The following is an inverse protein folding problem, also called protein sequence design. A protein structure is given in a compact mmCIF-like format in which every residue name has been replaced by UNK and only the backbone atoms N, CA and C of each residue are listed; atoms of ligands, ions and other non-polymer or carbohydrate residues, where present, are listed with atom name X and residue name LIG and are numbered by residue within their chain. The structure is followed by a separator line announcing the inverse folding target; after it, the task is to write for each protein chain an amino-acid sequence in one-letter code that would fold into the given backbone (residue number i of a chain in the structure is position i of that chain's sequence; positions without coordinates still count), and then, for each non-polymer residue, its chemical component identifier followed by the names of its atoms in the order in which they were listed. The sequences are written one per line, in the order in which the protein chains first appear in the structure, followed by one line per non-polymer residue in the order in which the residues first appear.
data_IF_664192215027
#
_entry.id   IF_664192215027
#
_cell.length_a   1.000
_cell.length_b   1.000
_cell.length_c   1.000
_cell.angle_alpha   90.00
_cell.angle_beta   90.00
_cell.angle_gamma   90.00
#
_symmetry.space_group_name_H-M   'P 1'
#
loop_
_entity.id
_entity.type
_entity.pdbx_description
1 polymer ?
#
# COMPACT_ATOMS: atom_id res chain seq x y z
N UNK A 1 -25.05 -18.05 -31.89
CA UNK A 1 -24.32 -17.18 -32.32
C UNK A 1 -22.71 -16.64 -30.57
N UNK A 2 -21.69 -17.55 -30.52
CA UNK A 2 -21.13 -17.12 -29.66
C UNK A 2 -20.85 -15.56 -29.30
N UNK A 3 -20.45 -15.07 -28.45
CA UNK A 3 -19.89 -14.06 -28.10
C UNK A 3 -18.12 -14.56 -28.06
N UNK A 4 -17.15 -13.69 -28.46
CA UNK A 4 -16.18 -14.33 -28.22
C UNK A 4 -15.30 -14.06 -26.68
N UNK A 5 -14.72 -15.13 -26.12
CA UNK A 5 -14.33 -14.56 -24.91
C UNK A 5 -13.09 -13.80 -25.00
N UNK A 6 -13.28 -12.67 -23.90
CA UNK A 6 -11.98 -11.73 -24.32
C UNK A 6 -11.21 -12.31 -22.92
N UNK A 7 -10.65 -13.07 -22.56
CA UNK A 7 -9.55 -13.31 -21.44
C UNK A 7 -8.37 -12.45 -21.70
N UNK A 8 -8.36 -11.74 -20.87
CA UNK A 8 -7.63 -10.51 -20.43
C UNK A 8 -6.34 -11.08 -19.90
N UNK A 9 -5.48 -11.49 -21.12
CA UNK A 9 -3.83 -11.26 -20.63
C UNK A 9 -3.29 -10.25 -19.45
N UNK A 10 -3.34 -10.30 -17.83
CA UNK A 10 -2.91 -9.44 -17.14
C UNK A 10 -1.60 -9.24 -16.58
N UNK A 11 -1.00 -10.31 -17.32
CA UNK A 11 0.50 -10.43 -17.14
C UNK A 11 1.06 -11.11 -15.84
N UNK A 12 0.22 -11.59 -15.23
CA UNK A 12 0.32 -12.36 -13.75
C UNK A 12 2.24 -12.73 -13.83
N UNK A 13 2.32 -13.82 -14.70
CA UNK A 13 3.36 -14.88 -14.62
C UNK A 13 4.55 -13.93 -14.84
N UNK A 14 4.73 -13.31 -15.30
CA UNK A 14 5.54 -12.28 -16.15
C UNK A 14 6.15 -11.39 -14.81
N UNK A 15 5.62 -11.25 -13.60
CA UNK A 15 5.81 -9.89 -12.74
C UNK A 15 6.91 -10.05 -11.79
N UNK A 16 7.54 -11.63 -11.55
CA UNK A 16 8.35 -11.92 -11.19
C UNK A 16 9.48 -11.69 -11.44
N UNK A 17 10.48 -10.18 -11.14
CA UNK A 17 11.37 -9.97 -12.06
C UNK A 17 12.73 -11.10 -12.42
N UNK A 18 12.97 -11.38 -14.10
CA UNK A 18 13.97 -12.33 -14.31
C UNK A 18 15.19 -11.63 -14.33
N UNK A 19 15.76 -11.70 -13.21
CA UNK A 19 16.97 -11.39 -12.94
C UNK A 19 18.82 -12.11 -13.77
N UNK A 20 19.53 -11.57 -14.52
CA UNK A 20 20.23 -11.98 -15.24
C UNK A 20 21.12 -13.41 -14.30
N UNK A 21 21.45 -13.96 -14.97
CA UNK A 21 22.14 -15.67 -14.10
C UNK A 21 23.19 -15.23 -13.49
N UNK A 22 23.36 -15.21 -12.51
CA UNK A 22 24.70 -14.70 -11.50
C UNK A 22 24.48 -13.37 -10.70
N UNK A 23 23.54 -12.64 -11.01
CA UNK A 23 23.00 -11.07 -10.38
C UNK A 23 22.11 -11.76 -9.13
N UNK A 24 23.06 -11.35 -7.96
CA UNK A 24 21.95 -11.36 -6.63
C UNK A 24 20.61 -10.51 -6.73
N UNK A 25 19.43 -10.53 -6.29
CA UNK A 25 18.64 -9.67 -5.81
C UNK A 25 18.48 -9.12 -5.03
N UNK A 26 17.77 -7.40 -5.27
CA UNK A 26 17.70 -6.79 -4.44
C UNK A 26 16.71 -6.52 -3.27
N UNK A 27 16.13 -7.96 -3.27
CA UNK A 27 15.11 -8.04 -2.17
C UNK A 27 15.47 -10.04 -1.88
N UNK A 28 14.73 -10.58 -2.92
CA UNK A 28 14.75 -11.89 -2.66
C UNK A 28 15.98 -12.93 -1.85
N UNK A 29 15.93 -13.19 -1.02
CA UNK A 29 17.13 -13.90 -0.52
C UNK A 29 18.23 -12.86 0.59
N UNK A 30 17.71 -11.89 0.31
CA UNK A 30 19.08 -10.86 1.07
C UNK A 30 17.90 -10.62 2.77
N UNK A 31 19.16 -10.60 3.84
CA UNK A 31 18.30 -10.22 5.17
C UNK A 31 18.44 -9.05 5.36
N UNK A 32 16.92 -8.43 5.97
CA UNK A 32 16.26 -7.00 6.28
C UNK A 32 16.49 -7.13 7.89
N UNK A 33 16.24 -6.22 8.47
CA UNK A 33 16.09 -6.08 9.76
C UNK A 33 14.35 -5.89 10.57
N UNK A 34 13.73 -4.79 9.51
CA UNK A 34 12.49 -4.58 9.70
C UNK A 34 12.16 -4.55 8.64
N UNK A 35 10.41 -4.45 8.43
CA UNK A 35 9.64 -4.47 7.25
C UNK A 35 8.50 -3.25 7.82
N UNK A 36 8.75 -2.17 6.92
CA UNK A 36 7.26 -1.41 7.10
C UNK A 36 6.87 -0.89 6.13
N UNK A 37 5.27 -1.00 6.31
CA UNK A 37 4.18 -1.22 5.52
C UNK A 37 3.47 0.07 5.12
N UNK A 38 3.04 0.21 4.32
CA UNK A 38 1.80 1.20 3.77
C UNK A 38 0.36 0.03 4.41
N UNK A 39 -0.84 1.17 4.70
CA UNK A 39 -2.06 0.54 4.80
C UNK A 39 -2.85 0.34 4.00
N UNK A 40 -3.32 1.70 3.42
CA UNK A 40 -4.32 1.70 2.32
C UNK A 40 -4.52 1.40 1.02
N UNK A 41 -4.44 0.25 0.16
CA UNK A 41 -4.41 -0.28 -0.83
C UNK A 41 -3.20 -1.32 -0.54
N UNK A 42 -2.35 -1.34 0.82
CA UNK A 42 -1.29 -2.45 0.70
C UNK A 42 -1.47 -3.27 1.81
N UNK A 43 -2.53 -3.01 3.32
CA UNK A 43 -2.59 -4.32 4.17
C UNK A 43 -4.44 -3.89 4.38
N UNK A 44 -5.39 -3.15 3.74
CA UNK A 44 -6.54 -2.65 3.69
C UNK A 44 -7.11 -2.36 2.40
N UNK A 45 -8.02 -2.24 1.85
CA UNK A 45 -8.67 -1.93 0.94
C UNK A 45 -9.36 -0.96 1.44
N UNK A 46 -9.16 0.19 1.00
CA UNK A 46 -10.39 1.22 1.65
C UNK A 46 -11.08 1.80 0.54
N UNK A 47 -10.75 1.53 -0.73
CA UNK A 47 -11.07 2.44 -2.00
C UNK A 47 -12.10 2.79 -2.33
N UNK A 48 -13.24 1.50 -1.74
CA UNK A 48 -14.54 1.90 -1.75
C UNK A 48 -15.28 3.04 -1.17
N UNK A 49 -15.17 3.12 0.39
CA UNK A 49 -15.05 3.84 1.75
C UNK A 49 -14.34 5.28 1.44
N UNK A 50 -13.31 5.68 0.77
CA UNK A 50 -12.35 6.94 -0.08
C UNK A 50 -13.32 7.39 -1.11
N UNK A 51 -13.56 6.56 -1.92
CA UNK A 51 -14.71 6.68 -3.34
C UNK A 51 -15.50 7.08 -2.97
N UNK A 52 -16.34 6.53 -2.04
CA UNK A 52 -17.88 7.45 -1.73
C UNK A 52 -18.02 8.31 -1.18
N UNK A 53 -16.57 8.70 -0.09
CA UNK A 53 -16.36 10.19 0.84
C UNK A 53 -16.30 11.17 -0.54
N UNK A 54 -15.21 11.11 -1.40
CA UNK A 54 -14.69 11.67 -1.85
C UNK A 54 -15.69 12.40 -2.96
N UNK A 55 -16.98 11.28 -3.44
CA UNK A 55 -17.84 11.71 -4.55
C UNK A 55 -19.22 12.37 -3.69
N UNK A 56 -18.98 12.28 -2.23
CA UNK A 56 -20.19 12.80 -1.29
C UNK A 56 -20.13 14.03 -1.53
N UNK A 57 -18.15 14.66 -1.25
CA UNK A 57 -17.65 15.93 -1.37
C UNK A 57 -18.32 16.70 -2.38
N UNK A 58 -17.62 16.05 -3.45
CA UNK A 58 -17.66 16.61 -5.02
C UNK A 58 -19.28 16.71 -5.23
N UNK A 59 -20.23 16.11 -4.76
CA UNK A 59 -21.65 16.28 -4.90
C UNK A 59 -22.02 17.67 -4.11
N UNK A 60 -21.60 17.64 -2.86
CA UNK A 60 -21.89 19.05 -2.04
C UNK A 60 -21.27 20.01 -2.73
N UNK A 61 -20.15 19.91 -2.98
CA UNK A 61 -19.33 21.32 -3.71
C UNK A 61 -20.20 21.36 -5.05
N UNK A 62 -21.03 20.69 -5.68
CA UNK A 62 -21.43 20.75 -6.82
C UNK A 62 -20.48 20.78 -8.31
N UNK A 63 -19.21 19.89 -7.97
CA UNK A 63 -18.29 19.83 -8.89
C UNK A 63 -18.59 18.83 -10.48
N UNK A 64 -19.92 18.20 -10.11
CA UNK A 64 -20.06 17.33 -11.23
C UNK A 64 -19.15 17.05 -11.84
N UNK A 65 -18.87 17.27 -13.26
CA UNK A 65 -18.13 16.72 -14.07
C UNK A 65 -16.32 16.95 -14.16
N UNK A 66 -16.13 18.08 -13.06
CA UNK A 66 -14.92 18.66 -12.83
C UNK A 66 -14.45 17.71 -12.02
N UNK A 67 -14.79 16.84 -10.58
CA UNK A 67 -14.48 16.11 -10.33
C UNK A 67 -14.07 14.35 -11.00
N UNK A 68 -13.04 13.83 -11.73
CA UNK A 68 -12.69 12.74 -12.23
C UNK A 68 -12.69 11.47 -11.35
N UNK A 69 -12.50 11.42 -10.17
CA UNK A 69 -12.50 10.85 -9.22
C UNK A 69 -11.06 10.93 -8.40
N UNK A 70 -10.87 9.96 -7.16
CA UNK A 70 -10.06 10.41 -6.72
C UNK A 70 -8.51 9.87 -7.16
N UNK A 71 -7.35 10.53 -7.40
CA UNK A 71 -6.35 10.05 -7.68
C UNK A 71 -4.99 9.55 -6.40
N UNK A 72 -5.13 8.50 -6.54
CA UNK A 72 -4.12 7.89 -5.96
C UNK A 72 -2.96 8.30 -5.40
N UNK A 73 -1.92 8.04 -4.59
CA UNK A 73 -0.86 8.69 -4.24
C UNK A 73 -0.64 10.66 -4.37
N UNK A 74 -1.65 11.29 -4.75
CA UNK A 74 -1.41 12.21 -4.97
C UNK A 74 -2.23 13.28 -3.39
N UNK A 75 -1.52 14.05 -2.63
CA UNK A 75 -1.52 14.52 -1.28
C UNK A 75 -3.30 15.29 -1.76
N UNK A 76 -3.86 15.11 -0.42
CA UNK A 76 -5.32 15.50 -0.62
C UNK A 76 -6.08 17.06 -1.17
N UNK A 77 -4.87 17.94 -0.01
CA UNK A 77 -4.83 19.09 -0.42
C UNK A 77 -4.83 19.66 -1.59
N UNK A 78 -3.92 19.17 -2.33
CA UNK A 78 -3.63 19.39 -3.74
C UNK A 78 -5.15 18.69 -5.03
N UNK A 79 -5.55 17.75 -4.60
CA UNK A 79 -6.72 17.23 -5.26
C UNK A 79 -7.91 18.49 -4.92
N UNK A 80 -7.86 19.14 -3.56
CA UNK A 80 -9.02 20.28 -3.30
C UNK A 80 -8.86 21.30 -4.26
N UNK A 81 -7.27 21.45 -3.47
CA UNK A 81 -7.15 22.74 -4.38
C UNK A 81 -7.21 23.06 -6.03
N UNK A 82 -7.04 22.10 -6.85
CA UNK A 82 -7.05 21.93 -8.53
C UNK A 82 -8.61 22.33 -8.75
N UNK A 83 -9.52 21.87 -7.48
CA UNK A 83 -11.58 21.71 -7.80
C UNK A 83 -12.10 22.94 -7.52
N UNK A 84 -11.01 23.84 -6.28
CA UNK A 84 -12.22 24.51 -5.44
C UNK A 84 -11.20 26.16 -5.07
N UNK A 85 -11.98 27.20 -4.41
CA UNK A 85 -10.99 28.16 -4.27
C UNK A 85 -10.19 28.17 -3.13
N UNK A 86 -9.24 28.80 -3.20
CA UNK A 86 -8.60 28.78 -2.21
C UNK A 86 -8.90 29.12 -0.72
N UNK A 87 -10.02 29.87 -0.06
CA UNK A 87 -10.87 30.00 0.58
C UNK A 87 -11.29 28.90 1.26
N UNK A 88 -11.64 27.74 0.12
CA UNK A 88 -12.79 26.70 0.04
C UNK A 88 -11.44 25.71 0.65
N UNK A 89 -10.67 25.55 0.54
CA UNK A 89 -9.13 24.75 0.54
C UNK A 89 -9.92 23.97 1.96
N UNK A 90 -9.53 24.65 3.05
CA UNK A 90 -9.37 23.90 4.46
C UNK A 90 -11.06 23.09 4.95
N UNK A 91 -11.86 24.08 4.56
CA UNK A 91 -13.30 23.75 4.81
C UNK A 91 -13.50 22.68 4.12
N UNK A 92 -13.46 22.36 2.88
CA UNK A 92 -13.27 20.93 1.68
C UNK A 92 -12.74 19.66 2.19
N UNK A 93 -11.25 20.25 2.79
CA UNK A 93 -10.33 19.14 3.61
C UNK A 93 -10.96 18.21 4.77
N UNK A 94 -11.15 19.25 5.81
CA UNK A 94 -11.85 19.45 6.71
C UNK A 94 -13.30 18.40 6.31
N UNK A 95 -14.14 18.59 5.39
CA UNK A 95 -14.82 17.90 5.26
C UNK A 95 -15.11 16.64 4.15
N UNK A 96 -13.64 16.38 3.67
CA UNK A 96 -13.02 15.13 2.89
C UNK A 96 -13.20 14.15 4.73
N UNK A 97 -12.43 14.89 4.98
CA UNK A 97 -11.87 13.99 6.19
C UNK A 97 -13.04 13.49 7.32
N UNK A 98 -13.99 14.41 7.48
CA UNK A 98 -15.38 14.07 8.15
C UNK A 98 -16.01 12.91 7.55
N UNK A 99 -16.58 12.50 6.33
CA UNK A 99 -16.73 11.59 5.41
C UNK A 99 -15.96 10.67 5.63
N UNK A 100 -14.27 10.73 5.56
CA UNK A 100 -13.98 9.12 5.27
C UNK A 100 -13.82 8.89 6.82
N UNK A 101 -13.95 9.48 7.80
CA UNK A 101 -14.07 9.07 9.44
C UNK A 101 -15.32 8.57 9.45
N UNK A 102 -16.14 8.93 8.92
CA UNK A 102 -17.90 8.27 8.94
C UNK A 102 -17.90 7.18 8.00
N UNK A 103 -17.30 6.96 7.26
CA UNK A 103 -17.64 5.67 6.03
C UNK A 103 -17.08 4.58 6.22
N UNK A 104 -16.91 3.29 7.18
CA UNK A 104 -16.21 2.02 7.39
C UNK A 104 -16.12 1.29 6.84
N UNK A 105 -17.74 1.15 5.64
CA UNK A 105 -18.48 0.43 4.76
C UNK A 105 -17.60 -0.50 3.90
N UNK A 106 -17.68 -1.40 3.77
CA UNK A 106 -16.48 -2.49 2.56
C UNK A 106 -14.90 -1.98 2.70
N UNK A 107 -14.51 -1.90 4.39
CA UNK A 107 -13.20 -1.87 4.20
C UNK A 107 -12.73 -3.17 4.57
N UNK A 108 -11.44 -3.64 4.06
CA UNK A 108 -11.71 -5.46 4.27
C UNK A 108 -9.70 -5.62 3.80
N UNK A 109 -9.69 -6.78 4.67
CA UNK A 109 -8.13 -6.82 4.87
C UNK A 109 -7.53 -7.71 3.70
N UNK A 110 -6.39 -7.15 2.88
CA UNK A 110 -6.10 -7.57 1.35
C UNK A 110 -5.28 -9.29 1.63
N UNK A 111 -5.49 -9.57 0.66
CA UNK A 111 -4.77 -11.13 0.40
C UNK A 111 -3.29 -11.12 0.77
N UNK A 112 -2.98 -12.15 2.01
CA UNK A 112 -1.92 -12.09 2.49
C UNK A 112 -1.27 -11.14 3.82
N UNK A 113 -1.80 -10.58 3.42
CA UNK A 113 -1.56 -8.76 4.82
C UNK A 113 -1.52 -9.86 5.81
N UNK A 114 -2.49 -10.02 6.23
CA UNK A 114 -2.66 -10.34 7.88
C UNK A 114 -1.79 -11.58 8.18
N UNK A 115 -1.22 -12.70 7.29
CA UNK A 115 -0.40 -13.76 7.70
C UNK A 115 1.26 -12.90 7.34
N UNK A 116 1.41 -12.25 6.59
CA UNK A 116 2.62 -11.36 6.09
C UNK A 116 3.25 -10.52 7.19
N UNK A 117 2.30 -9.68 7.60
CA UNK A 117 2.20 -8.96 8.91
C UNK A 117 2.91 -10.02 10.22
N UNK A 118 1.43 -10.60 10.01
CA UNK A 118 1.60 -11.74 11.59
C UNK A 118 2.76 -12.95 11.93
N UNK A 119 3.46 -12.80 10.68
CA UNK A 119 4.67 -13.72 10.60
C UNK A 119 6.10 -13.11 11.55
N UNK A 120 5.90 -11.56 11.72
CA UNK A 120 6.96 -11.09 12.28
C UNK A 120 6.79 -10.11 13.58
N UNK A 121 7.91 -10.38 14.15
CA UNK A 121 8.19 -9.77 15.15
C UNK A 121 7.37 -8.41 15.27
N UNK A 122 7.10 -8.24 16.59
CA UNK A 122 6.60 -6.36 16.81
C UNK A 122 7.92 -5.70 16.65
N UNK A 123 9.45 -5.93 17.10
CA UNK A 123 10.69 -5.00 16.93
C UNK A 123 10.76 -4.51 15.33
N UNK A 124 10.22 -5.52 14.34
CA UNK A 124 10.34 -5.69 13.22
C UNK A 124 9.61 -5.48 12.21
N UNK A 125 8.38 -4.75 12.59
CA UNK A 125 7.03 -4.59 11.61
C UNK A 125 6.55 -3.16 11.99
N UNK A 126 6.05 -2.33 11.25
CA UNK A 126 5.68 -1.21 11.45
C UNK A 126 4.81 -0.46 10.30
N UNK A 127 3.64 0.01 10.99
CA UNK A 127 2.28 0.70 10.17
C UNK A 127 3.18 2.39 9.50
N UNK A 128 3.06 2.34 8.23
CA UNK A 128 3.47 4.04 7.89
C UNK A 128 2.41 4.28 7.16
N UNK A 129 1.69 5.22 7.02
CA UNK A 129 0.69 5.81 6.37
C UNK A 129 0.74 7.43 6.42
N UNK A 130 -0.05 7.78 5.25
CA UNK A 130 -0.50 9.18 5.03
C UNK A 130 -1.92 9.55 5.50
N UNK A 131 -2.63 8.70 6.07
CA UNK A 131 -3.87 8.90 7.26
C UNK A 131 -3.38 9.62 8.60
N UNK A 132 -4.36 10.19 9.11
CA UNK A 132 -4.13 10.80 10.21
C UNK A 132 -4.42 9.59 11.45
N UNK A 133 -4.11 9.65 12.44
CA UNK A 133 -4.52 8.43 13.79
C UNK A 133 -5.64 8.03 13.78
N UNK A 134 -6.40 9.26 13.64
CA UNK A 134 -8.26 8.65 13.91
C UNK A 134 -8.40 7.85 12.81
N UNK A 135 -8.15 8.35 11.53
CA UNK A 135 -8.83 7.59 10.36
C UNK A 135 -7.56 6.11 10.49
N UNK A 136 -6.70 5.94 10.29
CA UNK A 136 -5.77 4.89 10.12
C UNK A 136 -6.38 3.55 11.51
N UNK A 137 -6.76 4.65 12.68
CA UNK A 137 -7.13 3.41 13.81
C UNK A 137 -8.66 3.05 13.51
N UNK A 138 -9.49 4.16 13.06
CA UNK A 138 -10.91 3.72 12.44
C UNK A 138 -10.90 2.53 10.94
N UNK A 139 -9.99 2.62 10.32
CA UNK A 139 -9.90 1.74 9.11
C UNK A 139 -8.94 0.61 9.32
N UNK A 140 -7.91 0.47 9.80
CA UNK A 140 -7.63 -0.73 10.84
C UNK A 140 -8.96 -1.86 11.78
N UNK A 141 -9.64 -1.12 12.89
CA UNK A 141 -10.52 -1.34 13.49
C UNK A 141 -11.50 -2.05 12.49
N UNK A 142 -12.70 -1.19 11.58
CA UNK A 142 -13.21 -1.85 10.17
C UNK A 142 -13.10 -3.01 9.59
N UNK A 143 -11.58 -3.21 9.02
CA UNK A 143 -11.37 -4.07 8.40
C UNK A 143 -10.72 -5.45 9.71
N UNK A 144 -10.64 -5.25 10.77
CA UNK A 144 -10.64 -5.77 11.78
C UNK A 144 -9.14 -6.86 11.88
N UNK A 145 -8.04 -5.53 11.54
CA UNK A 145 -6.67 -5.51 11.23
C UNK A 145 -6.35 -5.54 12.80
N UNK A 146 -5.17 -6.17 13.61
CA UNK A 146 -4.41 -5.74 14.60
C UNK A 146 -3.78 -4.45 14.41
N UNK A 147 -3.24 -3.77 14.56
CA UNK A 147 -2.12 -2.80 14.49
C UNK A 147 -0.53 -3.15 15.24
N UNK A 148 0.67 -3.09 14.58
CA UNK A 148 1.45 -3.37 15.81
C UNK A 148 2.00 -2.09 16.64
N UNK A 149 2.82 -1.91 17.29
CA UNK A 149 3.31 -1.44 18.55
C UNK A 149 3.65 -0.08 17.45
N UNK A 150 4.09 -0.17 16.59
CA UNK A 150 5.09 0.75 15.77
C UNK A 150 3.89 1.15 14.29
N UNK A 151 2.94 2.51 14.79
CA UNK A 151 2.38 3.07 13.95
C UNK A 151 3.07 4.52 13.54
N UNK A 152 3.25 4.83 12.06
CA UNK A 152 3.48 6.41 12.00
C UNK A 152 2.18 6.91 10.79
N UNK A 153 2.07 8.44 10.89
CA UNK A 153 0.75 8.75 10.16
C UNK A 153 1.37 9.99 10.19
N UNK A 154 0.63 10.37 9.09
CA UNK A 154 0.62 12.24 8.51
C UNK A 154 1.35 13.12 9.68
N UNK A 155 0.41 12.85 11.15
CA UNK A 155 0.65 13.86 12.11
C UNK A 155 1.98 13.39 13.01
N UNK A 156 2.64 12.55 12.79
CA UNK A 156 3.94 12.30 13.23
C UNK A 156 4.86 12.73 12.61
N UNK A 157 5.16 13.47 11.29
CA UNK A 157 6.39 14.06 10.41
C UNK A 157 5.68 15.25 10.36
N UNK A 158 7.32 15.55 9.88
CA UNK A 158 7.28 17.02 9.38
C UNK A 158 6.55 17.17 8.04
N UNK A 159 6.80 15.86 6.91
CA UNK A 159 6.32 15.98 5.79
C UNK A 159 5.97 14.44 5.24
N UNK A 160 4.78 13.97 4.65
CA UNK A 160 4.26 13.19 4.24
C UNK A 160 5.02 12.67 2.74
N UNK A 161 4.50 11.57 2.64
CA UNK A 161 5.37 10.52 0.91
C UNK A 161 5.21 11.57 0.22
N UNK A 162 5.62 12.03 -0.57
CA UNK A 162 6.76 11.09 -1.12
C UNK A 162 8.39 11.65 -0.37
N UNK A 163 8.29 12.35 0.47
CA UNK A 163 9.43 13.05 1.42
C UNK A 163 9.76 11.23 2.58
N UNK A 164 11.18 11.12 2.84
CA UNK A 164 11.53 10.33 3.43
C UNK A 164 10.86 10.18 5.48
N UNK A 165 10.91 11.27 5.57
CA UNK A 165 10.29 11.28 6.95
C UNK A 165 9.75 10.16 7.50
N UNK A 166 8.61 9.40 7.14
CA UNK A 166 7.70 8.79 7.49
C UNK A 166 8.30 7.70 7.66
N UNK A 167 8.65 7.06 6.74
CA UNK A 167 10.19 5.89 6.88
C UNK A 167 10.95 5.68 7.87
N UNK A 168 12.00 7.14 8.06
CA UNK A 168 12.84 7.22 8.68
C UNK A 168 12.22 7.34 10.43
N UNK A 169 11.02 8.11 10.31
CA UNK A 169 10.80 7.87 11.83
C UNK A 169 9.98 6.61 12.15
N UNK A 170 9.56 5.77 11.32
CA UNK A 170 9.18 4.07 11.80
C UNK A 170 10.49 3.61 12.20
N UNK A 171 11.68 3.61 11.18
CA UNK A 171 12.87 2.76 11.01
C UNK A 171 13.28 3.10 12.99
N UNK A 172 13.36 4.48 13.35
CA UNK A 172 14.01 5.05 14.40
C UNK A 172 12.81 4.51 15.46
N UNK A 173 11.71 4.40 15.46
CA UNK A 173 10.62 4.13 16.36
C UNK A 173 10.93 2.51 16.64
N UNK A 174 11.68 1.68 15.69
CA UNK A 174 12.06 0.37 16.19
C UNK A 174 13.14 0.04 16.22
N UNK A 175 14.43 1.10 16.04
CA UNK A 175 15.34 1.10 16.92
C UNK A 175 16.53 0.54 15.23
N UNK A 176 15.74 0.88 14.43
CA UNK A 176 16.60 0.55 13.07
C UNK A 176 17.23 1.18 12.11
N UNK A 177 18.17 1.02 11.47
CA UNK A 177 18.47 1.57 10.30
C UNK A 177 17.49 1.51 9.09
N UNK A 178 16.99 2.84 8.72
CA UNK A 178 15.77 2.53 7.39
C UNK A 178 16.64 1.81 6.50
N UNK A 179 18.33 1.86 5.98
CA UNK A 179 18.67 1.08 5.18
C UNK A 179 18.86 -0.43 5.31
N UNK A 180 18.65 -1.00 6.81
CA UNK A 180 18.28 -2.77 6.76
C UNK A 180 16.94 -2.62 6.41
N UNK A 181 15.97 -1.85 6.53
CA UNK A 181 14.55 -2.17 6.33
C UNK A 181 13.95 -2.39 4.61
N UNK A 182 12.97 -2.41 4.80
CA UNK A 182 12.08 -3.14 3.18
C UNK A 182 10.94 -2.26 3.27
N UNK A 183 10.79 -1.23 2.41
CA UNK A 183 8.94 -0.66 2.78
C UNK A 183 7.87 -1.63 1.61
N UNK A 184 7.18 -2.09 1.79
CA UNK A 184 5.91 -2.57 1.31
C UNK A 184 4.57 -1.58 0.99
N UNK A 185 4.81 -1.12 -0.04
CA UNK A 185 3.87 -0.06 -0.82
C UNK A 185 3.33 -0.71 -2.02
N UNK A 186 1.78 -0.11 -2.25
CA UNK A 186 1.42 0.46 -3.43
C UNK A 186 1.22 1.36 -4.45
N UNK A 187 1.81 2.50 -3.90
CA UNK A 187 1.85 3.79 -4.24
C UNK A 187 2.94 4.18 -4.90
N UNK A 188 3.13 5.09 -6.36
CA UNK A 188 4.61 5.10 -6.33
C UNK A 188 5.44 6.33 -5.61
N UNK A 189 4.43 7.49 -4.69
CA UNK A 189 5.01 8.04 -3.74
C UNK A 189 5.32 7.40 -2.55
N UNK A 190 4.86 6.53 -2.35
CA UNK A 190 5.23 5.64 -1.25
C UNK A 190 6.94 5.20 -1.54
N UNK A 191 6.46 4.69 -2.69
CA UNK A 191 7.90 3.94 -2.93
C UNK A 191 9.36 4.70 -3.44
N UNK A 192 8.52 6.17 -3.50
CA UNK A 192 9.95 6.90 -3.61
C UNK A 192 9.90 7.59 -2.29
N UNK A 193 9.24 7.68 -1.54
CA UNK A 193 9.80 7.65 -0.04
C UNK A 193 10.83 6.55 0.72
N UNK A 194 10.61 5.54 0.21
CA UNK A 194 11.48 4.21 0.79
C UNK A 194 12.74 4.44 -0.06
N UNK A 195 12.51 4.84 -1.27
CA UNK A 195 13.60 4.84 -1.90
C UNK A 195 15.00 5.95 -1.41
N UNK A 196 13.83 6.83 -0.73
CA UNK A 196 14.43 8.38 -0.25
C UNK A 196 14.84 8.02 0.65
N UNK A 197 14.41 7.68 1.99
CA UNK A 197 14.76 7.05 3.04
C UNK A 197 15.87 5.80 3.43
N UNK A 198 16.38 5.26 2.11
CA UNK A 198 17.81 4.24 1.53
C UNK A 198 16.81 3.02 2.21
N UNK A 199 15.78 2.37 1.94
CA UNK A 199 14.98 1.27 2.15
C UNK A 199 15.20 0.54 1.07
N UNK A 200 15.11 -0.79 1.10
CA UNK A 200 14.60 -1.57 -0.40
C UNK A 200 13.12 -1.42 -0.52
N UNK A 201 12.97 -1.89 -1.60
CA UNK A 201 10.75 -1.43 -1.47
C UNK A 201 10.82 -2.69 -2.58
N UNK A 202 9.14 -3.28 -2.02
CA UNK A 202 8.52 -4.03 -2.37
C UNK A 202 7.31 -3.42 -2.97
N UNK A 203 6.98 -3.35 -4.03
CA UNK A 203 5.69 -3.15 -4.76
C UNK A 203 4.71 -4.21 -4.95
N UNK A 204 3.35 -3.90 -4.26
CA UNK A 204 2.15 -4.47 -4.59
C UNK A 204 1.65 -3.92 -5.56
N UNK A 205 0.44 -4.87 -5.88
CA UNK A 205 -0.66 -4.28 -7.33
C UNK A 205 -1.37 -3.71 -6.44
N UNK A 206 -2.00 -2.52 -6.39
CA UNK A 206 -3.03 -2.20 -5.47
C UNK A 206 -3.99 -1.04 -6.57
N UNK A 207 -3.88 0.35 -5.88
CA UNK A 207 -3.97 1.62 -6.74
C UNK A 207 -3.71 1.54 -7.92
N UNK A 208 -2.72 1.24 -7.79
CA UNK A 208 -1.93 1.25 -8.95
C UNK A 208 -1.35 0.02 -9.63
N UNK A 209 -1.14 0.17 -11.24
CA UNK A 209 -1.01 -0.98 -12.13
C UNK A 209 0.85 -1.60 -11.74
N UNK A 210 1.33 -2.48 -11.82
CA UNK A 210 2.19 -2.70 -11.59
C UNK A 210 3.32 -1.84 -12.39
N UNK A 211 2.93 -1.53 -13.63
CA UNK A 211 3.73 -0.66 -14.80
C UNK A 211 3.99 0.44 -14.04
N UNK A 212 3.03 1.19 -13.03
CA UNK A 212 3.36 2.35 -12.81
C UNK A 212 4.69 2.14 -11.47
N UNK A 213 4.73 0.88 -10.73
CA UNK A 213 5.53 0.72 -9.67
C UNK A 213 6.65 0.98 -9.35
N UNK A 214 7.25 1.84 -9.71
CA UNK A 214 9.22 1.34 -9.90
C UNK A 214 9.46 0.79 -7.82
N UNK A 215 9.76 -0.22 -7.83
CA UNK A 215 10.16 -1.18 -6.90
C UNK A 215 11.61 -1.61 -7.42
N UNK A 216 12.05 -2.19 -6.38
CA UNK A 216 12.64 -3.34 -6.30
C UNK A 216 12.17 -4.90 -6.14
N UNK A 217 11.56 -4.95 -6.17
CA UNK A 217 10.44 -6.31 -6.12
C UNK A 217 9.04 -5.60 -6.82
N UNK A 218 8.64 -5.92 -8.08
CA UNK A 218 6.43 -6.20 -7.85
C UNK A 218 5.71 -7.67 -7.72
N UNK A 219 5.06 -7.42 -6.98
CA UNK A 219 4.34 -8.66 -6.76
C UNK A 219 2.49 -8.00 -7.13
N UNK A 220 1.60 -9.06 -7.50
CA UNK A 220 0.41 -8.67 -7.55
C UNK A 220 -0.85 -8.77 -6.37
N UNK A 221 -0.15 -9.53 -5.21
CA UNK A 221 -0.30 -9.31 -3.89
C UNK A 221 0.52 -9.62 -2.97
N UNK A 222 0.29 -9.72 -1.69
CA UNK A 222 1.25 -10.09 -0.52
C UNK A 222 0.54 -11.25 -0.44
N UNK A 223 0.19 -12.15 -0.30
CA UNK A 223 -0.09 -13.95 -0.34
C UNK A 223 0.93 -14.28 -1.43
N UNK A 224 1.83 -13.49 -2.55
CA UNK A 224 2.84 -13.99 -2.90
C UNK A 224 3.75 -14.08 -2.01
N UNK A 225 4.02 -13.45 -1.13
CA UNK A 225 5.27 -13.62 0.17
C UNK A 225 5.28 -14.15 0.86
N UNK A 226 5.99 -14.64 1.00
CA UNK A 226 6.36 -15.17 3.19
C UNK A 226 7.77 -14.77 3.27
N UNK A 227 7.60 -14.46 4.49
CA UNK A 227 8.91 -14.37 5.55
C UNK A 227 9.42 -15.50 5.96
N UNK A 228 10.50 -15.86 5.98
CA UNK A 228 11.29 -16.54 6.95
C UNK A 228 12.04 -15.84 8.06
N UNK A 229 11.89 -16.48 9.24
CA UNK A 229 12.68 -15.83 10.49
C UNK A 229 14.18 -16.21 10.44
N UNK A 230 15.32 -15.59 10.53
CA UNK A 230 16.73 -16.07 10.49
C UNK A 230 17.04 -15.31 11.64
N UNK A 231 18.23 -16.27 12.21
CA UNK A 231 18.99 -15.13 13.84
C UNK A 231 19.13 -13.67 13.65
N UNK A 232 19.44 -13.13 12.53
CA UNK A 232 19.82 -11.74 11.86
C UNK A 232 19.44 -11.51 11.38
N UNK A 233 17.63 -11.27 11.38
CA UNK A 233 16.77 -10.76 10.59
C UNK A 233 15.24 -11.67 9.62
N UNK A 234 14.98 -10.89 8.77
CA UNK A 234 14.14 -11.70 7.75
C UNK A 234 14.50 -11.29 6.55
N UNK A 235 14.03 -12.95 5.37
CA UNK A 235 14.07 -12.83 4.37
C UNK A 235 12.88 -13.18 3.94
N UNK A 236 12.81 -12.29 2.15
CA UNK A 236 11.61 -12.67 1.48
C UNK A 236 11.79 -14.05 0.72
N UNK A 237 10.45 -14.96 0.51
CA UNK A 237 10.60 -16.06 -0.29
C UNK A 237 9.65 -15.63 -1.01
N UNK A 238 9.43 -15.67 -2.35
CA UNK A 238 8.36 -15.67 -3.41
C UNK A 238 7.10 -17.23 -3.20
N UNK A 239 6.13 -17.16 -3.27
CA UNK A 239 5.20 -17.57 -3.32
C UNK A 239 4.89 -18.18 -4.82
N UNK A 240 4.87 -19.25 -5.12
CA UNK A 240 4.82 -19.78 -6.37
C UNK A 240 3.47 -19.43 -6.62
N UNK A 241 2.27 -19.33 -8.56
CA UNK A 241 1.12 -19.29 -7.89
C UNK A 241 0.93 -20.97 -8.14
N UNK A 242 -0.42 -20.77 -7.53
CA UNK A 242 -1.03 -22.24 -7.69
C UNK A 242 -0.98 -22.71 -9.16
N UNK A 243 -0.37 -24.15 -9.76
CA UNK A 243 -0.65 -24.17 -10.88
C UNK A 243 -2.09 -24.24 -11.49
N UNK A 244 -2.19 -23.91 -12.40
CA UNK A 244 -3.65 -24.10 -13.42
C UNK A 244 -4.22 -25.03 -13.10
N UNK A 245 -4.68 -25.90 -12.54
CA UNK A 245 -5.93 -27.07 -12.64
C UNK A 245 -6.72 -27.02 -13.94
N UNK A 246 -6.03 -27.38 -14.84
CA UNK A 246 -6.60 -27.73 -16.21
C UNK A 246 -7.80 -28.74 -16.30
N UNK A 247 -9.14 -28.19 -16.87
CA UNK A 247 -10.04 -28.69 -16.96
C UNK A 247 -10.27 -30.07 -16.87
N UNK A 248 -10.49 -30.78 -16.12
CA UNK A 248 -10.43 -32.54 -15.50
C UNK A 248 -11.03 -32.93 -16.72
N UNK A 249 -10.78 -33.33 -17.82
CA UNK A 249 -11.23 -34.22 -19.09
C UNK A 249 -11.79 -35.48 -18.17
N UNK A 250 -13.60 -35.38 -18.04
CA UNK A 250 -13.67 -36.49 -18.02
C UNK A 250 -13.77 -37.39 -19.02
N UNK A 251 -13.45 -38.73 -19.04
CA UNK A 251 -13.48 -39.84 -19.87
C UNK A 251 -14.71 -40.55 -19.74
#
# INVERSE_FOLDING_TARGET
MTTPDHARDDGSADLIDSLPEGQAHPVIGRVFQGVLFDMDGTLVDSTMAVNRSWRQWSDEMGLGALFAGVQHGRPAREMVADLVSADQVEASILRVTELELADTDNIAILPGAAELMGSLPEERRAIVTSCSHDLCRIRLAAAGFEAPAVVVTIEDTAKGKPAPDPFLEAADRLGLDARQCVVIEDAPAGLAAGRAAGCATIGVVGTHSAAELDADLVVPSLDRLRIELHDHGVVFVIVPEPAETGPISAG
#
